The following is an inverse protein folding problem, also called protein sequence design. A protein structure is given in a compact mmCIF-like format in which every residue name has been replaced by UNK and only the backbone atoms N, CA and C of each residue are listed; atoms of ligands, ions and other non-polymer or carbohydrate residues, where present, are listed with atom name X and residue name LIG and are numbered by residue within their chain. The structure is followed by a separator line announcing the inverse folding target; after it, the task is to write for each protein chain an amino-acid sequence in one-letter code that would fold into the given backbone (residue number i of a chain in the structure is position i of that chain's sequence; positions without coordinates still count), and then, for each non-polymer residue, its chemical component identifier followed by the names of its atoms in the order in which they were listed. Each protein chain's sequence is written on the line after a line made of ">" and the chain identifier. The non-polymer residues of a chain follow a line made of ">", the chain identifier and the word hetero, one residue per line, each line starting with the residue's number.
data_IF_622153426903
#
_entry.id   IF_622153426903
#
_cell.length_a   1.000
_cell.length_b   1.000
_cell.length_c   1.000
_cell.angle_alpha   90.00
_cell.angle_beta   90.00
_cell.angle_gamma   90.00
#
_symmetry.space_group_name_H-M   'P 1'
#
loop_
_entity.id
_entity.type
_entity.pdbx_description
1 polymer ?
#
# COMPACT_ATOMS: atom_id res chain seq x y z
N UNK A 1 -41.76 58.14 6.20
CA UNK A 1 -40.81 56.90 5.98
C UNK A 1 -39.76 56.89 6.89
N UNK A 2 -40.23 55.76 8.18
CA UNK A 2 -39.44 55.52 9.52
C UNK A 2 -38.37 55.20 9.75
N UNK A 3 -37.39 55.98 10.11
CA UNK A 3 -35.81 55.41 10.74
C UNK A 3 -35.98 53.84 10.63
N UNK A 4 -36.70 52.98 11.43
CA UNK A 4 -36.50 51.86 12.05
C UNK A 4 -37.19 51.04 10.54
N UNK A 5 -37.75 51.85 9.57
CA UNK A 5 -37.88 50.71 7.95
C UNK A 5 -36.98 50.57 7.77
N UNK A 6 -35.83 51.82 7.24
CA UNK A 6 -34.34 51.99 6.58
C UNK A 6 -33.90 50.96 7.18
N UNK A 7 -33.61 50.88 8.63
CA UNK A 7 -32.59 49.96 9.66
C UNK A 7 -33.00 48.67 8.78
N UNK A 8 -34.80 48.36 9.18
CA UNK A 8 -34.81 46.31 8.58
C UNK A 8 -34.38 46.27 6.73
N UNK A 9 -34.95 47.23 6.42
CA UNK A 9 -34.31 46.91 4.86
C UNK A 9 -32.75 46.41 4.61
N UNK A 10 -31.97 47.59 5.60
CA UNK A 10 -30.27 47.11 5.54
C UNK A 10 -29.98 45.57 5.85
N UNK A 11 -30.86 45.06 7.08
CA UNK A 11 -30.52 44.01 7.86
C UNK A 11 -31.04 43.05 7.06
N UNK A 12 -31.96 43.13 6.28
CA UNK A 12 -32.04 42.34 5.23
C UNK A 12 -31.39 41.79 3.93
N UNK A 13 -31.19 43.32 3.45
CA UNK A 13 -29.90 42.92 2.07
C UNK A 13 -28.82 42.66 2.78
N UNK A 14 -28.24 42.31 4.27
CA UNK A 14 -27.04 42.14 4.14
C UNK A 14 -26.86 40.31 4.98
N UNK A 15 -28.46 40.18 5.27
CA UNK A 15 -28.98 38.77 4.93
C UNK A 15 -28.50 37.95 4.18
N UNK A 16 -29.28 38.86 2.87
CA UNK A 16 -29.23 38.10 1.86
C UNK A 16 -27.68 37.94 1.58
N UNK A 17 -26.89 38.79 1.22
CA UNK A 17 -25.82 39.06 1.07
C UNK A 17 -24.67 37.91 1.87
N UNK A 18 -24.82 37.77 3.00
CA UNK A 18 -24.40 36.90 3.96
C UNK A 18 -24.47 35.70 2.86
N UNK A 19 -26.27 35.45 3.44
CA UNK A 19 -26.53 33.72 2.08
C UNK A 19 -25.77 33.57 0.77
N UNK A 20 -25.74 34.47 0.33
CA UNK A 20 -25.09 34.59 -1.37
C UNK A 20 -23.34 33.76 -0.99
N UNK A 21 -22.72 34.80 -0.16
CA UNK A 21 -21.20 34.52 0.20
C UNK A 21 -20.93 32.89 0.59
N UNK A 22 -21.49 33.18 1.93
CA UNK A 22 -21.48 31.25 2.49
C UNK A 22 -21.84 30.06 2.26
N UNK A 23 -23.28 30.65 1.41
CA UNK A 23 -23.79 29.55 1.23
C UNK A 23 -24.52 29.11 -0.20
N UNK A 24 -24.61 30.04 -0.98
CA UNK A 24 -25.16 29.72 -2.57
C UNK A 24 -23.94 29.66 -3.46
N UNK A 25 -22.91 30.37 -3.05
CA UNK A 25 -21.71 30.35 -4.01
C UNK A 25 -20.70 29.27 -3.75
N UNK A 26 -20.36 28.65 -2.48
CA UNK A 26 -19.64 27.56 -2.03
C UNK A 26 -20.44 26.19 -2.72
N UNK A 27 -21.65 26.14 -2.51
CA UNK A 27 -22.89 25.07 -2.95
C UNK A 27 -22.82 25.30 -4.62
N UNK A 28 -22.44 26.12 -5.19
CA UNK A 28 -22.74 26.13 -6.61
C UNK A 28 -20.89 25.61 -7.32
N UNK A 29 -19.86 26.23 -6.43
CA UNK A 29 -18.27 25.73 -6.98
C UNK A 29 -18.54 24.41 -6.92
N UNK A 30 -19.37 23.53 -5.94
CA UNK A 30 -19.53 22.07 -5.67
C UNK A 30 -20.45 21.43 -7.06
N UNK A 31 -21.27 21.89 -7.42
CA UNK A 31 -22.31 21.23 -8.67
C UNK A 31 -21.79 21.58 -9.80
N UNK A 32 -20.85 22.45 -10.18
CA UNK A 32 -19.99 22.34 -11.41
C UNK A 32 -18.48 22.83 -11.20
N UNK A 33 -18.20 21.41 -11.26
CA UNK A 33 -16.82 20.88 -10.92
C UNK A 33 -15.87 21.05 -12.11
N UNK A 34 -16.01 22.62 -12.99
CA UNK A 34 -15.27 22.83 -13.99
C UNK A 34 -13.81 22.72 -14.13
N UNK A 35 -13.45 22.49 -12.97
CA UNK A 35 -11.96 22.58 -12.64
C UNK A 35 -11.13 21.09 -11.64
N UNK A 36 -11.70 20.14 -11.97
CA UNK A 36 -11.51 18.64 -11.79
C UNK A 36 -10.17 18.42 -12.81
N UNK A 37 -9.22 18.84 -12.11
CA UNK A 37 -7.76 18.31 -12.54
C UNK A 37 -7.48 16.87 -11.41
N UNK A 38 -7.13 16.28 -13.05
CA UNK A 38 -6.86 14.39 -12.32
C UNK A 38 -5.31 14.45 -12.02
N UNK A 39 -5.73 14.74 -10.68
CA UNK A 39 -3.89 14.28 -9.53
C UNK A 39 -3.45 13.02 -10.19
N UNK A 40 -2.35 12.87 -10.17
CA UNK A 40 -2.06 11.47 -10.87
C UNK A 40 -2.00 11.09 -9.24
N UNK A 41 -2.79 9.74 -9.21
CA UNK A 41 -3.07 9.03 -8.63
C UNK A 41 -1.58 8.60 -7.33
N UNK A 42 -0.74 7.92 -8.56
CA UNK A 42 0.26 7.25 -8.12
C UNK A 42 1.40 8.24 -8.18
N UNK A 43 2.52 7.86 -6.88
CA UNK A 43 3.49 8.90 -7.37
C UNK A 43 4.79 8.08 -8.73
N UNK A 44 5.67 9.26 -8.62
CA UNK A 44 7.03 8.29 -9.73
C UNK A 44 7.38 7.36 -8.95
N UNK A 45 7.87 7.37 -7.72
CA UNK A 45 8.70 5.94 -7.25
C UNK A 45 7.37 5.01 -7.70
N UNK A 46 6.34 4.49 -6.83
CA UNK A 46 5.34 3.72 -6.84
C UNK A 46 5.08 3.34 -8.32
N UNK A 47 5.11 4.06 -9.49
CA UNK A 47 5.26 3.51 -10.70
C UNK A 47 6.43 2.88 -10.86
N UNK A 48 7.50 3.15 -11.05
CA UNK A 48 9.06 2.53 -11.21
C UNK A 48 8.88 1.21 -10.35
N UNK A 49 8.93 1.28 -9.58
CA UNK A 49 8.70 0.07 -8.69
C UNK A 49 7.96 -1.07 -9.31
N UNK A 50 6.41 -0.96 -9.83
CA UNK A 50 5.21 -1.41 -10.33
C UNK A 50 6.09 -1.72 -11.56
N UNK A 51 6.64 -1.19 -12.34
CA UNK A 51 7.19 -1.38 -13.93
C UNK A 51 8.41 -2.77 -13.57
N UNK A 52 9.01 -2.09 -12.74
CA UNK A 52 10.24 -3.16 -11.88
C UNK A 52 9.94 -4.53 -12.03
N UNK A 53 8.98 -4.48 -10.63
CA UNK A 53 8.36 -6.25 -10.34
C UNK A 53 7.51 -6.81 -11.92
N UNK A 54 7.03 -5.88 -12.66
CA UNK A 54 6.63 -6.54 -13.47
C UNK A 54 7.33 -7.03 -14.70
N UNK A 55 8.56 -6.05 -14.76
CA UNK A 55 9.83 -6.97 -15.46
C UNK A 55 10.25 -7.80 -14.99
N UNK A 56 10.62 -8.26 -13.84
CA UNK A 56 10.95 -9.35 -13.06
C UNK A 56 10.08 -10.80 -13.27
N UNK A 57 8.76 -10.64 -12.91
CA UNK A 57 7.86 -11.43 -12.11
C UNK A 57 7.37 -11.57 -13.69
N UNK A 58 7.61 -12.42 -14.33
CA UNK A 58 6.38 -13.60 -15.48
C UNK A 58 4.90 -12.93 -15.05
N UNK A 59 3.60 -13.45 -15.81
CA UNK A 59 2.41 -13.43 -15.78
C UNK A 59 1.88 -14.84 -15.39
N UNK A 60 2.71 -15.78 -14.55
CA UNK A 60 2.17 -16.59 -13.76
C UNK A 60 2.51 -15.84 -12.36
N UNK A 61 2.92 -14.98 -12.07
CA UNK A 61 3.03 -14.96 -10.24
C UNK A 61 1.67 -14.09 -10.50
N UNK A 62 1.47 -13.63 -9.16
CA UNK A 62 0.04 -12.80 -8.62
C UNK A 62 0.57 -11.48 -7.76
N UNK A 63 0.63 -10.49 -8.33
CA UNK A 63 1.59 -9.19 -7.59
C UNK A 63 0.13 -8.50 -6.68
N UNK A 64 -0.25 -8.48 -5.36
CA UNK A 64 -1.11 -7.95 -4.50
C UNK A 64 -0.43 -6.61 -3.82
N UNK A 65 -1.41 -5.64 -3.72
CA UNK A 65 -0.90 -4.11 -3.47
C UNK A 65 -1.53 -3.72 -2.20
N UNK A 66 -1.00 -3.05 -1.43
CA UNK A 66 -1.45 -2.50 -0.13
C UNK A 66 -1.61 -3.91 0.73
N UNK A 67 -1.35 -4.89 1.15
CA UNK A 67 -1.54 -5.89 2.23
C UNK A 67 -1.37 -5.97 3.47
N UNK A 68 -1.85 -5.46 4.58
CA UNK A 68 -2.08 -5.75 6.03
C UNK A 68 -1.81 -7.12 6.83
N UNK A 69 -0.62 -6.54 7.43
CA UNK A 69 -0.24 -7.96 7.86
C UNK A 69 -0.70 -9.14 8.79
N UNK A 70 -1.86 -8.07 9.05
CA UNK A 70 -3.35 -8.76 9.45
C UNK A 70 -3.75 -10.22 9.03
N UNK A 71 -4.00 -9.48 7.48
CA UNK A 71 -4.66 -10.59 6.46
C UNK A 71 -3.63 -11.53 6.24
N UNK A 72 -2.01 -11.11 6.44
CA UNK A 72 -1.23 -12.71 5.89
C UNK A 72 -0.88 -13.61 7.06
N UNK A 73 -0.31 -13.13 8.10
CA UNK A 73 0.20 -13.97 9.07
C UNK A 73 -1.01 -13.87 10.49
N UNK A 74 -1.32 -15.51 10.63
CA UNK A 74 -1.75 -16.10 11.75
C UNK A 74 -1.58 -16.94 12.86
N UNK A 75 -1.20 -16.19 13.89
CA UNK A 75 -0.52 -16.88 14.59
C UNK A 75 -1.70 -17.05 16.06
N UNK A 76 -1.61 -18.23 15.89
CA UNK A 76 -2.97 -19.67 16.98
C UNK A 76 -2.83 -18.73 18.48
N UNK A 77 -1.76 -18.30 19.16
CA UNK A 77 -1.66 -18.03 20.63
C UNK A 77 -1.83 -16.66 20.39
N UNK A 78 -1.65 -15.32 19.15
CA UNK A 78 -1.89 -14.42 19.93
C UNK A 78 -2.82 -13.63 19.11
N UNK A 79 -3.58 -14.38 18.28
CA UNK A 79 -4.69 -14.67 17.44
C UNK A 79 -5.96 -13.62 18.65
N UNK A 80 -5.75 -14.24 20.16
CA UNK A 80 -7.17 -14.28 20.61
C UNK A 80 -6.95 -12.28 21.54
N UNK A 81 -5.52 -11.60 20.72
CA UNK A 81 -5.62 -10.56 21.51
C UNK A 81 -5.83 -9.26 20.35
N UNK A 82 -7.03 -8.69 20.93
CA UNK A 82 -7.65 -7.49 20.29
C UNK A 82 -6.12 -6.49 19.58
N UNK A 83 -5.17 -5.74 21.03
CA UNK A 83 -4.41 -5.29 20.51
C UNK A 83 -3.23 -6.06 19.45
N UNK A 84 -3.07 -7.19 19.13
CA UNK A 84 -2.10 -7.41 18.28
C UNK A 84 -2.79 -7.28 16.88
N UNK A 85 -4.32 -7.61 16.61
CA UNK A 85 -4.63 -7.03 15.38
C UNK A 85 -4.47 -5.88 14.99
N UNK A 86 -4.74 -4.87 15.87
CA UNK A 86 -4.53 -3.61 16.01
C UNK A 86 -2.99 -3.22 15.13
N UNK A 87 -2.16 -3.46 15.68
CA UNK A 87 -0.71 -3.51 15.69
C UNK A 87 -0.47 -4.20 14.48
N UNK A 88 -0.86 -5.54 13.59
CA UNK A 88 -1.01 -5.80 12.78
C UNK A 88 -1.82 -4.74 11.43
N UNK A 89 -2.68 -4.56 11.67
CA UNK A 89 -3.17 -3.45 10.62
C UNK A 89 -2.53 -2.31 10.53
N UNK A 90 -1.95 -1.68 11.58
CA UNK A 90 -0.95 -0.67 11.30
C UNK A 90 0.00 -0.41 10.13
N UNK A 91 0.45 -2.36 10.32
CA UNK A 91 1.52 -2.49 9.09
C UNK A 91 1.22 -3.08 8.14
N UNK A 92 1.51 -2.39 7.03
CA UNK A 92 1.42 -2.20 5.73
C UNK A 92 2.60 -3.21 4.41
N UNK A 93 2.08 -3.70 3.79
CA UNK A 93 3.14 -4.29 2.53
C UNK A 93 2.72 -3.52 1.85
N UNK A 94 3.54 -2.77 0.77
CA UNK A 94 3.20 -2.28 -0.32
C UNK A 94 2.74 -3.34 -1.51
N UNK A 95 3.92 -3.94 -1.87
CA UNK A 95 3.54 -5.15 -2.42
C UNK A 95 4.08 -6.83 -2.15
N UNK A 96 2.90 -7.60 -2.35
CA UNK A 96 3.66 -8.36 -2.10
C UNK A 96 2.99 -9.61 -3.33
N UNK A 97 4.25 -10.66 -3.57
CA UNK A 97 4.25 -11.61 -4.38
C UNK A 97 4.03 -12.68 -4.55
N UNK A 98 2.99 -12.87 -5.05
CA UNK A 98 2.00 -14.57 -4.88
C UNK A 98 2.52 -15.62 -5.95
N UNK A 99 2.58 -16.79 -5.57
CA UNK A 99 2.65 -17.60 -6.63
C UNK A 99 1.63 -18.09 -7.30
N UNK A 100 1.30 -18.95 -8.17
CA UNK A 100 -0.13 -19.71 -8.93
C UNK A 100 -0.81 -20.39 -7.67
N UNK A 101 -0.85 -20.54 -6.76
CA UNK A 101 -1.44 -21.24 -5.80
C UNK A 101 -1.56 -20.22 -4.89
N UNK A 102 -1.44 -18.87 -4.64
CA UNK A 102 -1.42 -18.24 -3.60
C UNK A 102 -0.76 -17.91 -2.59
N UNK A 103 0.25 -18.36 -2.65
CA UNK A 103 1.16 -18.55 -1.09
C UNK A 103 2.26 -17.43 -1.72
N UNK A 104 2.12 -16.37 -0.43
CA UNK A 104 3.52 -15.32 -1.01
C UNK A 104 4.82 -16.31 -0.94
N UNK A 105 5.19 -15.32 -2.04
CA UNK A 105 6.73 -16.17 -1.95
C UNK A 105 8.02 -14.53 -2.14
N UNK A 106 7.43 -13.17 -1.80
CA UNK A 106 8.26 -12.40 -1.90
C UNK A 106 7.86 -10.72 -1.30
N UNK A 107 7.97 -10.30 -0.58
CA UNK A 107 7.15 -9.24 -0.05
C UNK A 107 8.02 -8.30 -0.41
N UNK A 108 8.07 -6.93 -1.14
CA UNK A 108 8.75 -5.88 -1.57
C UNK A 108 8.07 -4.46 -0.88
N UNK A 109 8.86 -3.50 -0.45
CA UNK A 109 8.04 -2.34 0.00
C UNK A 109 9.82 -1.34 0.60
N UNK A 110 9.22 -0.15 0.66
CA UNK A 110 10.25 1.42 0.49
C UNK A 110 10.55 0.95 2.04
N UNK A 111 12.13 1.53 2.25
CA UNK A 111 12.24 1.82 3.80
C UNK A 111 11.06 2.80 4.65
N UNK A 112 10.71 2.59 5.63
CA UNK A 112 10.22 3.01 6.64
C UNK A 112 10.03 3.47 7.69
N UNK A 113 9.96 4.27 8.78
CA UNK A 113 10.53 4.64 9.61
C UNK A 113 9.23 3.52 10.82
N UNK A 114 10.29 2.48 11.85
CA UNK A 114 9.90 1.53 12.75
C UNK A 114 9.37 0.24 11.90
N UNK A 115 10.28 -0.24 10.68
CA UNK A 115 10.28 -1.89 9.77
C UNK A 115 10.23 -2.78 10.93
N UNK A 116 11.45 -2.52 11.91
CA UNK A 116 11.49 -3.41 12.37
C UNK A 116 10.73 -4.68 13.37
N UNK A 117 9.73 -4.53 13.34
CA UNK A 117 8.15 -4.87 13.81
C UNK A 117 7.65 -6.28 12.47
N UNK A 118 7.76 -5.18 11.42
CA UNK A 118 7.27 -5.68 10.11
C UNK A 118 8.32 -7.03 9.38
N UNK A 119 9.79 -6.77 9.27
CA UNK A 119 10.84 -7.73 9.37
C UNK A 119 10.27 -8.45 10.10
N UNK A 120 10.70 -8.52 11.38
CA UNK A 120 10.59 -9.67 12.82
C UNK A 120 9.31 -10.59 11.92
N UNK A 121 8.25 -10.01 11.98
CA UNK A 121 6.75 -10.61 11.76
C UNK A 121 7.05 -11.54 10.52
N UNK A 122 7.64 -10.93 9.39
CA UNK A 122 7.80 -11.61 8.01
C UNK A 122 9.11 -13.12 8.19
N UNK A 123 10.12 -12.46 8.60
CA UNK A 123 11.14 -13.31 8.74
C UNK A 123 10.36 -14.87 9.40
N UNK A 124 9.66 -14.41 10.69
CA UNK A 124 8.96 -15.77 11.62
C UNK A 124 8.26 -16.42 10.88
N UNK A 125 7.19 -15.89 9.57
CA UNK A 125 6.71 -16.20 8.57
C UNK A 125 7.08 -16.77 7.39
N UNK A 126 8.63 -16.68 7.59
CA UNK A 126 9.10 -17.46 6.38
C UNK A 126 9.00 -16.77 5.21
N UNK A 127 8.48 -15.22 4.94
CA UNK A 127 8.45 -14.61 3.91
C UNK A 127 9.95 -13.40 3.89
N UNK A 128 10.18 -13.74 2.47
CA UNK A 128 11.55 -12.66 2.05
C UNK A 128 11.28 -11.35 2.35
N UNK A 129 11.48 -10.26 2.66
CA UNK A 129 11.54 -9.16 2.21
C UNK A 129 12.39 -8.27 1.73
N UNK A 130 12.11 -7.38 0.36
CA UNK A 130 13.12 -6.40 -0.45
C UNK A 130 13.09 -5.28 0.47
N UNK A 131 13.43 -4.29 1.06
CA UNK A 131 13.50 -2.90 1.59
C UNK A 131 14.28 -1.85 0.31
N UNK A 132 13.37 -1.31 -0.26
CA UNK A 132 14.31 -0.15 -1.19
C UNK A 132 14.50 1.05 -0.57
N UNK A 133 15.14 1.94 -1.10
CA UNK A 133 15.11 3.33 -0.39
C UNK A 133 14.47 4.26 -1.39
N UNK A 134 13.49 5.58 -1.11
CA UNK A 134 13.05 5.78 -2.23
C UNK A 134 13.52 6.49 -3.25
N UNK A 135 13.74 6.58 -4.26
CA UNK A 135 14.71 7.38 -5.58
C UNK A 135 15.51 6.28 -5.96
N UNK A 136 15.74 4.90 -5.80
CA UNK A 136 16.13 4.55 -6.40
C UNK A 136 15.71 4.11 -7.78
N UNK A 137 16.75 3.94 -9.09
CA UNK A 137 16.50 3.70 -10.24
C UNK A 137 16.45 2.20 -10.82
N UNK A 138 15.52 2.58 -11.69
CA UNK A 138 14.74 1.03 -12.18
C UNK A 138 15.79 -0.11 -12.14
N UNK A 139 16.56 0.16 -12.97
CA UNK A 139 17.74 -0.75 -13.06
C UNK A 139 18.21 -1.31 -12.07
N UNK A 140 18.59 -0.74 -10.88
CA UNK A 140 18.84 -1.23 -9.77
C UNK A 140 18.09 -2.10 -9.32
N UNK A 141 16.64 -1.95 -9.22
CA UNK A 141 15.35 -2.23 -8.78
C UNK A 141 15.20 -3.41 -9.08
N UNK A 142 15.38 -3.43 -10.88
CA UNK A 142 15.61 -4.83 -11.67
C UNK A 142 16.52 -5.88 -11.64
N UNK A 143 17.64 -5.37 -11.51
CA UNK A 143 18.47 -6.23 -10.22
C UNK A 143 18.45 -7.00 -9.50
N UNK A 144 18.15 -6.07 -8.12
CA UNK A 144 18.38 -6.73 -6.87
C UNK A 144 17.14 -7.19 -6.74
N UNK A 145 15.74 -7.44 -7.49
CA UNK A 145 14.51 -8.31 -7.46
C UNK A 145 15.25 -9.67 -8.12
N UNK A 146 15.70 -9.37 -9.34
CA UNK A 146 16.58 -10.79 -10.29
C UNK A 146 17.43 -11.38 -9.42
N UNK A 147 18.33 -10.82 -8.50
CA UNK A 147 18.69 -11.41 -7.56
C UNK A 147 18.24 -12.23 -6.84
N UNK A 148 17.62 -11.76 -5.76
CA UNK A 148 16.67 -12.01 -4.65
C UNK A 148 16.07 -13.31 -5.28
N UNK A 149 15.32 -13.77 -6.48
CA UNK A 149 14.32 -14.72 -6.68
C UNK A 149 15.22 -15.56 -7.49
N UNK A 150 16.30 -15.26 -7.74
CA UNK A 150 17.32 -16.44 -8.01
C UNK A 150 17.78 -17.36 -6.71
N UNK A 151 18.03 -16.29 -5.75
CA UNK A 151 18.16 -17.02 -4.74
C UNK A 151 17.17 -17.82 -3.88
N UNK A 152 16.34 -17.42 -4.13
CA UNK A 152 14.87 -18.04 -3.70
C UNK A 152 14.47 -19.39 -4.22
N UNK A 153 14.97 -19.05 -5.54
CA UNK A 153 15.10 -20.66 -6.51
C UNK A 153 16.18 -21.75 -5.97
N UNK A 154 17.11 -21.09 -5.75
CA UNK A 154 18.53 -22.12 -5.38
C UNK A 154 17.73 -22.66 -3.80
N UNK A 155 17.08 -21.75 -3.00
CA UNK A 155 16.76 -22.61 -2.21
C UNK A 155 16.05 -23.81 -2.10
N UNK A 156 14.76 -23.00 -2.66
CA UNK A 156 14.18 -24.28 -2.90
C UNK A 156 14.71 -25.49 -3.67
N UNK A 157 15.05 -25.49 -4.55
CA UNK A 157 16.07 -26.60 -5.29
C UNK A 157 17.18 -27.67 -4.54
N UNK A 158 17.65 -26.75 -3.34
CA UNK A 158 18.77 -27.48 -2.51
C UNK A 158 17.29 -28.23 -1.69
N UNK A 159 16.16 -27.56 -1.18
CA UNK A 159 15.31 -28.65 -0.12
C UNK A 159 15.17 -29.61 -0.79
N UNK A 160 14.52 -30.11 -2.38
CA UNK A 160 14.27 -30.86 -2.65
C UNK A 160 15.45 -32.34 -3.20
N UNK A 161 17.05 -32.17 -2.86
CA UNK A 161 17.39 -32.89 -3.16
C UNK A 161 18.26 -33.67 -1.73
N UNK A 162 17.80 -33.23 -0.38
CA UNK A 162 17.53 -34.28 0.56
C UNK A 162 17.09 -35.19 1.04
N UNK A 163 15.86 -35.70 -0.03
CA UNK A 163 15.22 -37.03 0.05
C UNK A 163 15.50 -38.36 -0.62
N UNK A 164 16.34 -38.86 -0.73
CA UNK A 164 16.67 -39.88 -1.04
C UNK A 164 17.28 -40.89 0.27
N UNK A 165 16.59 -41.54 0.68
CA UNK A 165 17.35 -42.55 1.83
C UNK A 165 17.88 -43.02 0.77
N UNK A 166 18.90 -44.17 1.50
CA UNK A 166 20.12 -45.04 0.66
C UNK A 166 18.91 -46.60 0.70
N UNK A 167 18.65 -47.07 -0.46
CA UNK A 167 17.92 -48.13 -1.14
C UNK A 167 19.05 -49.72 -0.40
N UNK A 168 17.81 -50.07 0.72
CA UNK A 168 18.72 -50.92 1.47
C UNK A 168 18.32 -51.78 0.87
N UNK A 169 19.71 -52.55 0.50
CA UNK A 169 20.13 -54.05 -0.27
C UNK A 169 19.41 -55.35 0.35
#
# INVERSE_FOLDING_TARGET
>A
MSDDMINIIGIGVLALLFWYIQIYRPKQKLKTPGELQLKPALSSDTRTMYRAIHSVFDKSYIISNNICLDDLIHSPTLNAKPYFHKALREQKIAWLILNESGIPVLAVDYETTGDELKLNFLANAGIPLCVFAPGTDMEQLVKELTDAINELSRTASDMTTHENPPEAA
#
